data_IF_273174733718
#
_entry.id   IF_273174733718
#
_cell.length_a   1.000
_cell.length_b   1.000
_cell.length_c   1.000
_cell.angle_alpha   90.00
_cell.angle_beta   90.00
_cell.angle_gamma   90.00
#
_symmetry.space_group_name_H-M   'P 1'
#
loop_
_entity.id
_entity.type
_entity.pdbx_description
1 polymer ?
#
# COMPACT_ATOMS: atom_id res chain seq x y z
N UNK A 1 3.19 -10.02 5.91
CA UNK A 1 3.82 -9.09 5.13
C UNK A 1 3.94 -9.59 3.69
N UNK A 2 3.71 -8.73 2.61
CA UNK A 2 3.80 -9.62 1.07
C UNK A 2 4.88 -9.31 0.32
N UNK A 3 5.14 -10.34 -0.44
CA UNK A 3 6.02 -10.88 -1.30
C UNK A 3 5.37 -10.88 -2.44
N UNK A 4 5.62 -9.76 -2.76
CA UNK A 4 4.99 -10.12 -4.40
C UNK A 4 3.77 -9.90 -5.19
N UNK A 5 3.06 -10.10 -4.09
CA UNK A 5 1.24 -10.12 -3.89
C UNK A 5 0.69 -9.01 -5.19
N UNK A 6 1.26 -7.57 -4.36
CA UNK A 6 0.75 -6.72 -5.29
C UNK A 6 0.92 -6.24 -6.75
N UNK A 7 2.34 -7.05 -6.86
CA UNK A 7 3.22 -6.79 -7.72
C UNK A 7 2.87 -7.61 -9.02
N UNK A 8 2.15 -8.54 -8.88
CA UNK A 8 1.75 -9.94 -9.74
C UNK A 8 -0.15 -9.21 -9.90
N UNK A 9 -0.63 -9.16 -9.22
CA UNK A 9 -1.66 -7.93 -9.40
C UNK A 9 -1.60 -6.77 -9.99
N UNK A 10 -0.16 -5.77 -10.06
CA UNK A 10 -0.29 -4.83 -10.85
C UNK A 10 -0.35 -5.20 -12.50
N UNK A 11 0.41 -7.02 -12.85
CA UNK A 11 0.59 -7.33 -13.79
C UNK A 11 -0.79 -7.54 -14.57
N UNK A 12 -1.62 -7.80 -13.87
CA UNK A 12 -3.29 -8.19 -14.88
C UNK A 12 -3.49 -7.24 -15.22
N UNK A 13 -4.68 -7.47 -16.73
CA UNK A 13 -5.30 -6.20 -17.42
C UNK A 13 -6.08 -5.21 -16.57
N UNK A 14 -6.47 -5.73 -15.71
CA UNK A 14 -7.34 -5.17 -14.64
C UNK A 14 -6.47 -4.47 -13.62
N UNK A 15 -5.37 -4.35 -13.32
CA UNK A 15 -4.41 -4.20 -11.92
C UNK A 15 -4.70 -2.90 -11.37
N UNK A 16 -4.92 -1.71 -12.42
CA UNK A 16 -5.61 -0.27 -11.71
C UNK A 16 -6.09 -0.74 -10.56
N UNK A 17 -7.60 -1.45 -11.24
CA UNK A 17 -8.70 -1.44 -9.95
C UNK A 17 -8.81 -2.45 -9.18
N UNK A 18 -7.91 -3.68 -9.75
CA UNK A 18 -7.41 -4.74 -8.20
C UNK A 18 -6.53 -4.47 -7.33
N UNK A 19 -5.94 -3.52 -7.94
CA UNK A 19 -4.58 -2.93 -6.47
C UNK A 19 -5.44 -1.80 -5.05
N UNK A 20 -6.50 -1.04 -6.64
CA UNK A 20 -7.53 -0.52 -4.91
C UNK A 20 -8.09 -1.49 -4.32
N UNK A 21 -8.46 -2.17 -4.79
CA UNK A 21 -9.56 -3.98 -3.80
C UNK A 21 -8.14 -3.87 -3.12
N UNK A 22 -7.30 -4.63 -3.32
CA UNK A 22 -5.85 -4.97 -2.41
C UNK A 22 -5.71 -3.73 -0.83
N UNK A 23 -5.64 -2.78 -1.46
CA UNK A 23 -5.44 -1.81 -0.24
C UNK A 23 -6.65 -1.63 0.69
N UNK A 24 -7.77 -1.72 -0.02
CA UNK A 24 -9.08 -1.63 0.65
C UNK A 24 -9.51 -3.09 1.45
N UNK A 25 -9.06 -4.43 1.02
CA UNK A 25 -8.93 -5.61 1.54
C UNK A 25 -7.88 -5.16 2.43
N UNK A 26 -6.46 -4.89 2.12
CA UNK A 26 -5.65 -4.93 3.29
C UNK A 26 -6.29 -3.91 4.94
N UNK A 27 -6.90 -3.07 4.35
CA UNK A 27 -7.35 -1.59 5.40
C UNK A 27 -8.31 -2.62 6.49
N UNK A 28 -9.15 -3.02 6.17
CA UNK A 28 -10.44 -4.09 6.81
C UNK A 28 -9.81 -5.32 7.62
N UNK A 29 -8.50 -6.02 7.00
CA UNK A 29 -7.77 -7.30 7.55
C UNK A 29 -6.96 -6.89 8.60
N UNK A 30 -6.48 -5.63 8.58
CA UNK A 30 -5.30 -4.75 9.93
C UNK A 30 -6.06 -4.24 10.43
N UNK A 31 -5.86 -4.94 11.99
CA UNK A 31 -6.49 -4.40 13.66
C UNK A 31 -5.79 -2.90 12.92
N UNK A 32 -6.41 -1.50 13.63
CA UNK A 32 -5.36 -0.55 13.98
C UNK A 32 -4.30 -0.19 15.04
N UNK A 33 -2.98 0.14 14.36
CA UNK A 33 -1.84 -0.02 14.68
C UNK A 33 -1.30 -1.37 14.25
N UNK A 34 -1.55 -1.78 13.46
CA UNK A 34 -1.39 -2.78 12.83
C UNK A 34 -0.46 -2.27 11.58
N UNK A 35 0.99 -3.15 11.48
CA UNK A 35 1.50 -2.74 10.54
C UNK A 35 2.10 -4.16 9.01
N UNK A 36 1.73 -3.53 7.76
CA UNK A 36 1.85 -4.30 6.49
C UNK A 36 2.83 -3.50 5.86
N UNK A 37 4.01 -4.95 5.56
CA UNK A 37 5.31 -4.91 4.64
C UNK A 37 5.04 -5.19 3.56
N UNK A 38 4.99 -4.41 2.89
CA UNK A 38 5.09 -4.79 0.91
C UNK A 38 6.72 -4.99 0.47
N UNK A 39 7.06 -5.65 -0.08
CA UNK A 39 8.03 -6.80 -0.88
C UNK A 39 7.74 -6.63 -2.29
N UNK A 40 8.46 -5.63 -3.08
CA UNK A 40 8.00 -5.35 -4.36
C UNK A 40 9.52 -5.45 -5.50
N UNK A 41 9.44 -6.18 -6.30
CA UNK A 41 10.48 -6.05 -7.35
C UNK A 41 10.19 -5.04 -8.45
N UNK A 42 9.13 -4.65 -8.65
CA UNK A 42 8.18 -3.75 -9.69
C UNK A 42 7.95 -2.64 -9.70
N UNK A 43 8.04 -1.86 -8.36
CA UNK A 43 7.80 -0.60 -7.54
C UNK A 43 8.94 0.00 -6.62
N UNK A 44 9.57 1.12 -7.12
CA UNK A 44 9.98 1.97 -6.10
C UNK A 44 9.24 2.15 -4.16
N UNK A 45 10.37 2.39 -3.78
CA UNK A 45 9.54 3.08 -2.28
C UNK A 45 8.41 4.41 -2.78
N UNK A 46 9.35 5.33 -3.65
CA UNK A 46 8.12 6.19 -3.56
C UNK A 46 6.92 6.40 -4.33
N UNK A 47 6.68 4.77 -5.56
CA UNK A 47 5.72 5.21 -6.07
C UNK A 47 5.26 4.11 -5.00
N UNK A 48 5.21 3.24 -4.24
CA UNK A 48 4.17 2.78 -3.61
C UNK A 48 3.93 3.82 -2.34
N UNK A 49 4.77 4.51 -1.74
CA UNK A 49 4.38 5.67 -0.78
C UNK A 49 3.48 6.02 -1.50
N UNK A 50 3.66 6.69 -3.00
CA UNK A 50 2.33 7.48 -3.39
C UNK A 50 1.02 6.43 -4.02
N UNK A 51 1.53 5.47 -4.21
CA UNK A 51 0.35 4.94 -4.35
C UNK A 51 -0.83 4.30 -2.77
N UNK A 52 -0.11 4.67 -1.99
CA UNK A 52 -0.68 4.53 -0.44
C UNK A 52 -1.98 5.94 -0.43
N UNK A 53 -0.96 7.02 -0.45
CA UNK A 53 -1.20 8.16 -0.30
C UNK A 53 -2.47 8.82 -1.04
N UNK A 54 -2.57 8.20 -2.67
CA UNK A 54 -4.16 7.88 -3.59
C UNK A 54 -5.03 7.46 -3.15
N UNK A 55 -4.66 5.79 -2.27
CA UNK A 55 -5.53 5.04 -1.96
C UNK A 55 -6.33 5.98 -1.09
N UNK A 56 -5.55 6.47 0.64
CA UNK A 56 -6.22 7.23 1.45
C UNK A 56 -6.89 8.65 0.74
N UNK A 57 -6.68 9.27 -0.14
CA UNK A 57 -7.17 10.30 -0.25
C UNK A 57 -8.68 9.90 -0.94
N UNK A 58 -8.86 8.81 -1.63
CA UNK A 58 -10.05 8.25 -2.24
C UNK A 58 -11.21 8.05 -1.65
N UNK A 59 -10.47 7.06 -0.26
CA UNK A 59 -10.97 6.32 1.08
C UNK A 59 -11.68 7.75 1.77
N UNK A 60 -11.28 9.02 1.86
CA UNK A 60 -11.50 9.95 2.53
C UNK A 60 -12.65 11.08 1.44
N UNK A 61 -12.84 11.04 0.69
CA UNK A 61 -13.53 11.20 -0.55
C UNK A 61 -15.16 10.38 -0.83
N UNK A 62 -14.86 8.67 -0.08
CA UNK A 62 -16.05 8.08 0.06
C UNK A 62 -16.74 7.88 1.50
N UNK A 63 -16.34 8.47 2.41
CA UNK A 63 -17.07 8.81 3.92
C UNK A 63 -17.35 10.37 3.57
N UNK A 64 -17.26 10.85 2.61
CA UNK A 64 -18.03 12.02 2.54
C UNK A 64 -19.52 12.50 1.58
N UNK A 65 -19.89 11.12 1.44
CA UNK A 65 -21.15 10.89 0.61
C UNK A 65 -22.38 10.96 1.81
N UNK A 66 -23.47 11.67 1.60
CA UNK A 66 -24.10 11.83 2.43
C UNK A 66 -25.57 10.79 2.91
N UNK A 67 -24.99 9.44 2.99
CA UNK A 67 -26.16 8.26 3.72
C UNK A 67 -26.48 7.92 4.59
N UNK A 68 -27.17 8.26 4.92
CA UNK A 68 -28.43 8.87 6.50
C UNK A 68 -28.31 7.21 6.83
N UNK A 69 -27.40 6.72 8.09
CA UNK A 69 -27.96 6.13 9.80
C UNK A 69 -26.98 6.63 10.81
N UNK A 70 -27.12 6.66 11.20
CA UNK A 70 -26.54 7.50 12.78
C UNK A 70 -26.72 5.87 13.44
N UNK A 71 -24.85 5.30 13.49
CA UNK A 71 -25.09 4.54 14.94
C UNK A 71 -23.38 5.14 15.02
N UNK A 72 -22.93 5.01 16.38
CA UNK A 72 -21.57 5.34 17.16
C UNK A 72 -21.13 4.45 16.74
N UNK A 73 -19.73 4.86 16.03
CA UNK A 73 -18.57 4.09 16.38
C UNK A 73 -17.46 5.59 15.61
N UNK A 74 -16.69 5.75 16.80
CA UNK A 74 -15.61 6.56 16.66
C UNK A 74 -14.67 6.36 15.72
N UNK A 75 -13.95 7.73 15.32
CA UNK A 75 -12.66 7.78 14.35
C UNK A 75 -12.44 7.36 12.58
N UNK A 76 -13.14 7.84 11.31
CA UNK A 76 -12.81 8.12 10.37
C UNK A 76 -12.35 8.94 9.59
N UNK A 77 -11.44 10.20 10.16
CA UNK A 77 -11.05 11.46 10.21
C UNK A 77 -9.78 10.73 9.21
N UNK A 78 -8.89 10.06 9.70
CA UNK A 78 -7.48 9.36 9.34
C UNK A 78 -7.50 8.83 7.94
N UNK A 79 -6.19 8.96 7.49
CA UNK A 79 -5.81 8.19 6.59
C UNK A 79 -5.46 7.12 6.96
N UNK A 80 -6.15 5.62 6.58
CA UNK A 80 -6.29 4.20 6.80
C UNK A 80 -4.61 4.13 7.05
N UNK A 81 -4.06 4.33 6.33
CA UNK A 81 -2.30 3.92 6.08
C UNK A 81 -1.42 5.33 6.57
N UNK A 82 -0.26 5.30 6.98
CA UNK A 82 0.35 6.14 7.05
C UNK A 82 1.93 5.85 6.74
N UNK A 83 3.12 6.03 6.21
CA UNK A 83 4.11 5.55 6.14
C UNK A 83 5.02 5.32 6.67
N UNK A 84 5.86 4.10 7.58
CA UNK A 84 6.15 4.14 8.59
C UNK A 84 8.20 3.54 8.85
N UNK A 85 8.13 2.98 7.54
CA UNK A 85 10.45 2.95 7.21
C UNK A 85 10.15 2.26 5.86
N UNK A 86 11.25 2.33 5.37
CA UNK A 86 11.83 1.05 4.21
C UNK A 86 13.29 0.19 4.64
N UNK A 87 13.37 -0.43 3.99
CA UNK A 87 14.70 -0.57 3.46
C UNK A 87 15.36 0.13 2.84
N UNK A 88 16.63 0.71 3.25
CA UNK A 88 17.39 1.82 2.70
C UNK A 88 18.41 1.43 1.57
N UNK A 89 18.61 0.24 2.01
CA UNK A 89 20.40 -0.77 0.87
C UNK A 89 19.57 -2.42 0.96
N UNK A 90 19.93 -2.43 -0.06
CA UNK A 90 19.49 -3.56 -0.68
C UNK A 90 21.11 -4.05 -1.27
N UNK A 91 21.70 -4.96 -0.89
CA UNK A 91 23.10 -5.79 -1.53
C UNK A 91 22.59 -5.79 -3.52
N UNK A 92 23.06 -4.92 -3.88
CA UNK A 92 23.33 -4.90 -5.30
C UNK A 92 24.03 -6.01 -6.29
N UNK A 93 23.77 -7.10 -6.92
CA UNK A 93 24.75 -7.81 -7.37
C UNK A 93 24.46 -7.43 -9.41
N UNK A 94 25.82 -7.45 -9.62
CA UNK A 94 26.20 -7.04 -10.94
C UNK A 94 26.72 -8.10 -11.47
N UNK A 95 26.15 -8.41 -12.63
CA UNK A 95 26.46 -9.52 -13.63
C UNK A 95 26.45 -8.80 -14.64
N UNK A 96 28.23 -9.28 -15.32
CA UNK A 96 28.35 -8.57 -16.66
C UNK A 96 28.47 -7.05 -16.86
N UNK A 97 28.22 -6.16 -15.99
CA UNK A 97 27.93 -4.98 -15.87
C UNK A 97 27.08 -4.51 -15.67
N UNK A 98 25.55 -5.51 -15.97
CA UNK A 98 24.40 -4.94 -15.50
C UNK A 98 23.99 -5.19 -14.03
N UNK A 99 23.15 -3.88 -13.21
CA UNK A 99 22.32 -4.15 -12.15
C UNK A 99 21.53 -4.91 -12.28
N UNK A 100 21.52 -6.08 -11.31
CA UNK A 100 20.23 -6.64 -12.13
C UNK A 100 18.94 -6.13 -11.03
N UNK A 101 17.47 -6.54 -11.15
CA UNK A 101 16.10 -5.45 -10.75
C UNK A 101 16.49 -5.60 -9.01
N UNK A 102 16.45 -4.11 -8.86
CA UNK A 102 16.16 -3.68 -7.72
C UNK A 102 15.02 -3.99 -6.55
N UNK A 103 15.07 -4.59 -5.66
CA UNK A 103 13.70 -5.00 -4.73
C UNK A 103 13.89 -3.91 -3.42
N UNK A 104 12.67 -3.16 -4.05
CA UNK A 104 12.08 -2.14 -2.29
C UNK A 104 11.37 -2.52 -1.47
N UNK A 105 11.73 -2.42 0.04
CA UNK A 105 10.92 -2.82 0.87
C UNK A 105 10.13 -1.80 1.87
N UNK A 106 9.21 -1.72 1.87
CA UNK A 106 8.27 -0.93 2.74
C UNK A 106 7.20 -1.03 3.49
N UNK A 107 7.34 -0.40 5.09
CA UNK A 107 6.49 -0.68 5.82
C UNK A 107 5.51 0.78 6.25
N UNK A 108 4.03 0.17 5.98
CA UNK A 108 2.76 1.02 6.16
C UNK A 108 2.24 0.46 8.14
N UNK A 109 1.98 1.54 8.31
CA UNK A 109 1.10 1.49 9.62
C UNK A 109 -0.06 1.92 9.55
N UNK A 110 -1.22 0.34 10.07
CA UNK A 110 -2.83 1.15 9.88
C UNK A 110 -2.67 1.92 10.64
N UNK A 111 -3.36 2.66 10.49
CA UNK A 111 -4.09 4.13 11.59
C UNK A 111 -5.07 4.15 12.72
#
# INVERSE_FOLDING_TARGET
>A
MDKGTLDAIGLHPDGPIKRIMYWDSVSKLLAPGGIIVITSCNHTKDELVQEVENFNQRNIAISQEPSATKDQETHRDHPPFRYLNHVRTYPTFMFGGSVGSRVATVAFLRN
#
